data_IF_910571436261
#
_entry.id   IF_910571436261
#
_cell.length_a   1.000
_cell.length_b   1.000
_cell.length_c   1.000
_cell.angle_alpha   90.00
_cell.angle_beta   90.00
_cell.angle_gamma   90.00
#
_symmetry.space_group_name_H-M   'P 1'
#
loop_
_entity.id
_entity.type
_entity.pdbx_description
1 polymer ?
#
# COMPACT_ATOMS: atom_id res chain seq x y z
N UNK A 1 9.54 44.90 2.07
CA UNK A 1 8.96 44.40 1.25
C UNK A 1 9.67 42.65 1.50
N UNK A 2 9.43 42.25 2.69
CA UNK A 2 8.90 40.72 2.73
C UNK A 2 9.24 39.27 1.85
N UNK A 3 10.93 39.43 2.16
CA UNK A 3 10.96 37.79 2.81
C UNK A 3 9.99 36.00 2.96
N UNK A 4 9.84 35.89 1.29
CA UNK A 4 9.43 35.00 1.02
C UNK A 4 10.79 34.21 0.60
N UNK A 5 10.92 32.64 1.66
CA UNK A 5 11.45 31.49 0.92
C UNK A 5 12.82 31.49 2.03
N UNK A 6 12.53 31.43 3.26
CA UNK A 6 13.55 31.04 4.23
C UNK A 6 13.30 29.42 4.55
N UNK A 7 12.93 29.11 3.45
CA UNK A 7 12.81 27.29 3.77
C UNK A 7 14.08 26.85 3.16
N UNK A 8 15.33 26.30 4.15
CA UNK A 8 16.53 25.52 3.38
C UNK A 8 15.87 24.20 2.93
N UNK A 9 16.99 23.55 1.90
CA UNK A 9 16.00 22.93 1.26
C UNK A 9 15.75 21.60 2.08
N UNK A 10 16.41 21.07 3.15
CA UNK A 10 16.10 20.01 3.91
C UNK A 10 14.64 20.42 4.68
N UNK A 11 14.36 21.32 4.77
CA UNK A 11 12.48 21.32 5.20
C UNK A 11 11.47 21.37 3.83
N UNK A 12 11.43 21.92 2.75
CA UNK A 12 11.41 21.33 1.41
C UNK A 12 11.21 19.83 1.52
N UNK A 13 12.66 19.14 1.45
CA UNK A 13 12.93 17.78 1.12
C UNK A 13 12.19 16.91 1.84
N UNK A 14 11.82 17.29 3.25
CA UNK A 14 11.21 16.41 4.55
C UNK A 14 9.38 16.56 3.88
N UNK A 15 9.33 17.99 3.56
CA UNK A 15 7.66 17.89 3.35
C UNK A 15 7.62 17.00 2.16
N UNK A 16 8.12 17.06 1.11
CA UNK A 16 7.79 16.02 -0.47
C UNK A 16 8.25 14.62 -0.03
N UNK A 17 8.87 14.30 0.60
CA UNK A 17 9.19 13.01 1.55
C UNK A 17 8.05 12.69 2.12
N UNK A 18 7.30 13.40 3.09
CA UNK A 18 6.00 13.40 3.58
C UNK A 18 4.60 13.45 2.79
N UNK A 19 4.86 13.89 1.92
CA UNK A 19 3.75 13.64 0.72
C UNK A 19 4.01 12.61 -0.18
N UNK A 20 5.19 12.20 -0.49
CA UNK A 20 5.31 10.63 -1.17
C UNK A 20 5.20 9.79 -0.17
N UNK A 21 4.87 10.00 0.96
CA UNK A 21 4.99 8.57 1.69
C UNK A 21 3.24 8.38 2.18
N UNK A 22 2.63 9.55 2.00
CA UNK A 22 1.44 9.69 2.31
C UNK A 22 0.63 9.12 1.12
N UNK A 23 1.29 9.44 -0.31
CA UNK A 23 0.74 8.59 -1.63
C UNK A 23 1.27 7.23 -1.80
N UNK A 24 2.33 6.88 -1.51
CA UNK A 24 2.38 5.34 -1.51
C UNK A 24 1.82 5.02 -0.32
N UNK A 25 1.73 5.44 0.81
CA UNK A 25 0.51 4.83 1.99
C UNK A 25 -0.84 4.58 0.85
N UNK A 26 -1.58 5.72 0.27
CA UNK A 26 -2.85 5.46 -0.21
C UNK A 26 -2.50 4.70 -0.88
N UNK A 27 -1.79 4.24 -2.18
CA UNK A 27 -2.06 3.37 -3.78
C UNK A 27 -1.80 2.12 -2.48
N UNK A 28 -1.21 2.12 -1.51
CA UNK A 28 -0.53 0.49 -1.09
C UNK A 28 -2.63 0.59 -0.24
N UNK A 29 -2.75 1.43 0.15
CA UNK A 29 -4.65 0.58 0.93
C UNK A 29 -5.09 0.49 -0.59
N UNK A 30 -5.00 1.40 -1.12
CA UNK A 30 -6.49 0.91 -2.45
C UNK A 30 -5.65 -0.39 -3.10
N UNK A 31 -4.63 -0.90 -2.88
CA UNK A 31 -4.24 -2.27 -3.78
C UNK A 31 -4.81 -3.59 -2.55
N UNK A 32 -4.13 -3.20 -1.58
CA UNK A 32 -5.18 -4.06 -1.00
C UNK A 32 -6.23 -4.38 -0.43
N UNK A 33 -7.67 -3.09 -0.04
CA UNK A 33 -9.15 -3.21 -0.67
C UNK A 33 -9.17 -4.15 -1.87
N UNK A 34 -8.44 -3.48 -2.97
CA UNK A 34 -9.04 -4.48 -4.27
C UNK A 34 -8.23 -6.24 -4.22
N UNK A 35 -7.92 -6.37 -3.56
CA UNK A 35 -7.02 -7.77 -3.33
C UNK A 35 -7.91 -8.47 -2.42
N UNK A 36 -8.58 -7.50 -1.12
CA UNK A 36 -9.86 -8.16 -0.57
C UNK A 36 -10.86 -8.60 -1.29
N UNK A 37 -11.76 -7.79 -2.11
CA UNK A 37 -12.79 -7.99 -3.13
C UNK A 37 -12.40 -9.11 -4.45
N UNK A 38 -11.07 -9.48 -4.69
CA UNK A 38 -10.84 -10.24 -4.81
C UNK A 38 -10.91 -11.42 -4.53
N UNK A 39 -10.28 -11.62 -3.57
CA UNK A 39 -9.72 -12.69 -2.46
C UNK A 39 -11.45 -13.08 -1.97
N UNK A 40 -12.46 -12.67 -2.10
CA UNK A 40 -13.78 -12.97 -1.82
C UNK A 40 -14.78 -13.45 -2.89
N UNK A 41 -14.55 -12.67 -3.73
CA UNK A 41 -15.47 -12.81 -5.35
C UNK A 41 -14.46 -14.02 -6.27
N UNK A 42 -13.22 -15.00 -5.92
CA UNK A 42 -12.99 -15.50 -6.50
C UNK A 42 -12.46 -16.67 -6.08
N UNK A 43 -11.86 -17.71 -6.83
CA UNK A 43 -11.11 -18.60 -6.34
C UNK A 43 -9.67 -18.81 -6.18
N UNK A 44 -9.30 -17.65 -7.21
CA UNK A 44 -7.79 -17.08 -8.07
C UNK A 44 -6.84 -17.29 -7.12
N UNK A 45 -5.48 -18.18 -7.03
CA UNK A 45 -4.93 -18.25 -6.03
C UNK A 45 -4.28 -16.89 -5.63
N UNK A 46 -3.57 -16.80 -4.61
CA UNK A 46 -3.65 -15.75 -3.65
C UNK A 46 -2.34 -15.22 -4.49
N UNK A 47 -1.71 -16.29 -4.67
CA UNK A 47 0.03 -15.89 -5.36
C UNK A 47 -0.99 -14.88 -6.80
N UNK A 48 -1.75 -15.32 -7.45
CA UNK A 48 -1.87 -14.37 -8.71
C UNK A 48 -2.48 -13.25 -8.32
N UNK A 49 -3.38 -13.00 -7.26
CA UNK A 49 -4.03 -11.46 -6.80
C UNK A 49 -3.00 -11.32 -6.29
N UNK A 50 -1.77 -11.69 -5.60
CA UNK A 50 -0.55 -10.55 -5.16
C UNK A 50 -0.16 -9.89 -6.75
N UNK A 51 -0.25 -10.73 -7.71
CA UNK A 51 0.54 -10.13 -8.55
C UNK A 51 -0.41 -8.80 -9.60
N UNK A 52 -1.77 -9.28 -9.36
CA UNK A 52 -2.58 -8.10 -10.26
C UNK A 52 -2.94 -7.04 -9.24
N UNK A 53 -2.40 -6.92 -8.10
CA UNK A 53 -2.76 -5.78 -7.01
C UNK A 53 -1.19 -5.30 -7.18
N UNK A 54 -0.21 -5.50 -7.98
CA UNK A 54 0.88 -4.92 -8.18
C UNK A 54 1.97 -5.13 -6.81
N UNK A 55 1.89 -6.38 -6.42
CA UNK A 55 3.22 -6.93 -5.15
C UNK A 55 3.72 -8.12 -6.30
N UNK A 56 4.89 -7.73 -6.26
CA UNK A 56 5.72 -9.06 -6.98
C UNK A 56 6.40 -10.01 -5.82
N UNK A 57 6.01 -9.90 -4.85
CA UNK A 57 6.10 -11.46 -3.99
C UNK A 57 5.22 -11.49 -2.89
N UNK A 58 4.36 -12.77 -2.80
CA UNK A 58 3.39 -13.44 -2.19
C UNK A 58 3.55 -12.74 -0.75
N UNK A 59 4.65 -13.23 0.34
CA UNK A 59 5.20 -12.60 1.64
C UNK A 59 4.97 -11.28 1.59
N UNK A 60 5.65 -10.02 0.67
CA UNK A 60 5.26 -9.26 1.09
C UNK A 60 3.53 -8.29 0.84
N UNK A 61 2.90 -9.58 0.11
CA UNK A 61 1.61 -9.16 0.08
C UNK A 61 0.98 -9.43 1.66
N UNK A 62 1.02 -10.94 1.84
CA UNK A 62 0.44 -11.24 3.10
C UNK A 62 1.40 -10.14 3.91
N UNK A 63 2.28 -10.14 4.48
CA UNK A 63 2.60 -9.17 5.29
C UNK A 63 1.77 -7.92 5.64
N UNK A 64 1.64 -7.22 4.09
CA UNK A 64 0.96 -5.83 4.06
C UNK A 64 -0.63 -6.10 4.80
N UNK A 65 -1.10 -7.32 3.79
CA UNK A 65 -2.52 -7.58 3.68
C UNK A 65 -2.73 -8.11 5.67
N UNK A 66 -2.13 -8.76 6.27
CA UNK A 66 -2.62 -9.23 7.43
C UNK A 66 -2.20 -7.91 8.48
N UNK A 67 -0.87 -7.13 7.85
CA UNK A 67 -0.69 -5.41 8.86
C UNK A 67 -2.15 -4.93 8.91
N UNK A 68 -3.14 -4.94 7.58
CA UNK A 68 -4.25 -3.98 7.34
C UNK A 68 -5.32 -4.45 7.82
N UNK A 69 -5.55 -5.91 7.62
CA UNK A 69 -6.79 -6.73 7.82
C UNK A 69 -7.22 -7.37 9.19
N UNK A 70 -5.48 -7.86 9.93
CA UNK A 70 -5.86 -8.78 10.95
C UNK A 70 -5.59 -10.28 10.53
N UNK A 71 -5.89 -10.50 9.22
CA UNK A 71 -6.06 -11.43 9.23
C UNK A 71 -4.96 -12.24 8.07
N UNK A 72 -5.03 -13.47 7.47
CA UNK A 72 -4.07 -13.24 6.31
C UNK A 72 -4.84 -13.83 5.00
N UNK A 73 -4.79 -13.68 3.80
CA UNK A 73 -5.21 -13.98 2.54
C UNK A 73 -5.62 -15.49 2.54
N UNK A 74 -4.92 -16.27 2.89
CA UNK A 74 -5.36 -17.76 3.24
C UNK A 74 -6.24 -17.97 4.07
N UNK A 75 -6.77 -16.91 5.30
CA UNK A 75 -7.70 -17.36 6.26
C UNK A 75 -9.10 -16.99 5.80
N UNK A 76 -9.29 -16.15 4.62
CA UNK A 76 -9.96 -15.92 3.48
C UNK A 76 -10.72 -17.13 2.80
N UNK A 77 -10.24 -18.12 2.79
CA UNK A 77 -10.66 -18.72 1.63
C UNK A 77 -9.63 -20.85 2.47
N UNK A 78 -11.17 -21.33 2.18
CA UNK A 78 -10.79 -22.54 3.03
C UNK A 78 -10.76 -23.67 1.70
#
# INVERSE_FOLDING_TARGET
>A
MAQALSTTASTLNRRLAQEDNTITACVRETRLEAAMVLLQSSDRPVAAIALDVGYESHSKFTAAFRRRFGVVPSALRD
#
